data_IF_911519210952
#
_entry.id   IF_911519210952
#
_cell.length_a   1.000
_cell.length_b   1.000
_cell.length_c   1.000
_cell.angle_alpha   90.00
_cell.angle_beta   90.00
_cell.angle_gamma   90.00
#
_symmetry.space_group_name_H-M   'P 1'
#
loop_
_entity.id
_entity.type
_entity.pdbx_description
1 polymer ?
#
# COMPACT_ATOMS: atom_id res chain seq x y z
N UNK A 1 -3.17 12.45 -21.64
CA UNK A 1 -2.43 13.59 -21.03
C UNK A 1 -1.46 14.48 -22.12
N UNK A 2 -1.19 15.62 -21.21
CA UNK A 2 -0.32 16.18 -22.32
C UNK A 2 0.99 16.81 -21.02
N UNK A 3 2.14 16.77 -21.94
CA UNK A 3 3.54 17.65 -21.49
C UNK A 3 3.81 18.58 -22.29
N UNK A 4 3.97 19.65 -21.96
CA UNK A 4 5.19 20.59 -22.43
C UNK A 4 6.60 20.29 -22.00
N UNK A 5 7.61 19.91 -22.74
CA UNK A 5 8.95 19.96 -22.69
C UNK A 5 9.33 20.76 -22.47
N UNK A 6 10.19 21.03 -21.36
CA UNK A 6 11.09 22.12 -20.77
C UNK A 6 12.53 22.12 -21.37
N UNK A 7 13.52 22.83 -20.80
CA UNK A 7 14.77 22.76 -21.29
C UNK A 7 15.40 21.46 -20.49
N UNK A 8 15.32 20.87 -19.46
CA UNK A 8 15.80 19.84 -18.88
C UNK A 8 14.88 18.83 -20.32
N UNK A 9 14.14 18.45 -20.49
CA UNK A 9 13.87 17.45 -21.61
C UNK A 9 14.46 17.61 -23.51
N UNK A 10 15.31 18.87 -23.58
CA UNK A 10 15.60 18.46 -24.72
C UNK A 10 16.94 17.85 -25.00
N UNK A 11 16.53 17.02 -26.30
CA UNK A 11 17.79 16.31 -26.97
C UNK A 11 17.56 14.92 -26.16
N UNK A 12 16.76 14.89 -25.17
CA UNK A 12 16.56 13.44 -24.67
C UNK A 12 15.31 12.46 -25.58
N UNK A 13 15.92 11.20 -25.64
CA UNK A 13 14.99 10.42 -26.30
C UNK A 13 13.55 10.24 -25.59
N UNK A 14 12.81 10.31 -25.88
CA UNK A 14 11.31 9.66 -25.67
C UNK A 14 11.02 8.74 -24.54
N UNK A 15 11.78 7.67 -25.00
CA UNK A 15 11.79 6.03 -23.85
C UNK A 15 12.16 6.64 -22.35
N UNK A 16 13.61 7.68 -22.34
CA UNK A 16 14.29 8.09 -21.20
C UNK A 16 13.51 9.19 -20.63
N UNK A 17 12.57 10.10 -21.22
CA UNK A 17 11.67 10.72 -20.39
C UNK A 17 10.34 9.92 -19.95
N UNK A 18 9.74 9.38 -20.41
CA UNK A 18 9.12 8.02 -20.05
C UNK A 18 9.40 7.52 -18.83
N UNK A 19 10.67 7.13 -18.77
CA UNK A 19 11.33 6.49 -17.60
C UNK A 19 11.38 7.64 -16.37
N UNK A 20 11.58 8.55 -16.71
CA UNK A 20 11.65 9.81 -16.02
C UNK A 20 9.68 10.09 -15.87
N UNK A 21 9.20 10.03 -16.20
CA UNK A 21 7.56 9.98 -15.66
C UNK A 21 7.50 9.03 -14.98
N UNK A 22 8.52 8.08 -14.64
CA UNK A 22 7.54 6.79 -13.70
C UNK A 22 7.02 5.53 -14.43
N UNK A 23 6.51 5.99 -15.88
CA UNK A 23 5.29 4.92 -16.60
C UNK A 23 6.27 3.28 -16.35
N UNK A 24 5.06 2.68 -16.01
CA UNK A 24 5.47 1.42 -16.18
C UNK A 24 6.02 0.76 -17.51
N UNK A 25 6.92 -0.26 -17.77
CA UNK A 25 6.98 -0.79 -19.40
C UNK A 25 5.88 -1.16 -19.78
N UNK A 26 5.14 -2.00 -18.78
CA UNK A 26 3.72 -2.47 -19.59
C UNK A 26 3.10 -1.44 -20.20
N UNK A 27 2.80 -0.07 -19.51
CA UNK A 27 2.08 1.23 -20.25
C UNK A 27 2.39 1.75 -21.45
N UNK A 28 4.15 1.47 -21.43
CA UNK A 28 4.68 1.94 -22.51
C UNK A 28 4.12 1.02 -23.58
N UNK A 29 4.38 -0.30 -23.38
CA UNK A 29 4.20 -1.60 -24.40
C UNK A 29 2.93 -1.53 -24.86
N UNK A 30 1.94 -1.15 -24.19
CA UNK A 30 0.19 -0.55 -24.70
C UNK A 30 0.41 0.74 -25.35
N UNK A 31 0.80 1.70 -24.97
CA UNK A 31 0.61 2.84 -25.60
C UNK A 31 1.74 2.86 -27.40
N UNK A 32 2.08 1.72 -27.41
CA UNK A 32 3.05 1.44 -28.56
C UNK A 32 2.03 0.66 -29.49
N UNK A 33 1.30 0.06 -28.88
CA UNK A 33 0.08 -0.78 -29.73
C UNK A 33 -1.32 0.21 -30.42
N UNK A 34 -1.01 1.15 -29.91
CA UNK A 34 -2.20 2.26 -29.86
C UNK A 34 -2.08 3.36 -30.90
N UNK A 35 -2.82 3.27 -32.11
CA UNK A 35 -2.37 3.72 -33.03
C UNK A 35 -1.90 5.96 -32.95
N UNK A 36 -2.58 6.01 -32.03
CA UNK A 36 -1.97 7.67 -31.07
C UNK A 36 -1.26 7.55 -30.28
N UNK A 37 -1.45 6.49 -29.34
CA UNK A 37 -1.08 6.20 -27.84
C UNK A 37 0.41 7.09 -27.39
N UNK A 38 1.37 7.60 -28.49
CA UNK A 38 2.20 8.41 -28.37
C UNK A 38 2.47 9.92 -29.15
N UNK A 39 1.81 10.69 -29.24
CA UNK A 39 2.19 12.04 -30.59
C UNK A 39 2.65 13.12 -30.06
N UNK A 40 3.54 13.69 -30.94
CA UNK A 40 4.43 15.02 -30.46
C UNK A 40 3.93 16.00 -30.94
N UNK A 41 3.90 16.89 -30.59
CA UNK A 41 2.85 17.83 -31.46
C UNK A 41 1.92 17.59 -32.61
N UNK A 42 0.79 16.60 -32.10
CA UNK A 42 0.17 16.11 -32.61
C UNK A 42 0.60 15.03 -33.84
N UNK A 43 1.72 14.87 -34.18
CA UNK A 43 1.98 13.56 -34.82
C UNK A 43 2.25 12.45 -34.14
N UNK A 44 2.43 10.58 -34.95
CA UNK A 44 2.48 10.17 -34.24
C UNK A 44 4.08 9.81 -33.76
N UNK A 45 4.51 9.54 -33.01
CA UNK A 45 5.99 9.01 -32.49
C UNK A 45 6.39 7.79 -32.09
N UNK A 46 7.45 7.31 -32.41
CA UNK A 46 7.76 5.99 -31.55
C UNK A 46 8.75 6.77 -30.23
N UNK A 47 9.08 5.88 -29.51
CA UNK A 47 9.80 5.98 -28.09
C UNK A 47 11.48 6.13 -28.73
N UNK A 48 11.48 6.02 -29.71
CA UNK A 48 12.86 7.04 -29.98
C UNK A 48 13.01 8.12 -30.48
N UNK A 49 12.12 8.54 -31.01
CA UNK A 49 11.85 10.27 -30.51
C UNK A 49 12.95 10.81 -29.95
N UNK A 50 13.25 12.11 -30.45
CA UNK A 50 14.39 13.05 -29.77
C UNK A 50 13.74 14.05 -29.78
N UNK A 51 12.83 14.41 -28.12
CA UNK A 51 12.58 15.46 -27.76
C UNK A 51 13.12 16.73 -27.82
N UNK A 52 12.44 17.83 -27.80
CA UNK A 52 12.67 19.15 -28.09
C UNK A 52 12.08 20.21 -27.30
N UNK A 53 12.62 21.34 -26.73
CA UNK A 53 12.03 22.06 -25.50
C UNK A 53 11.34 22.85 -26.47
N UNK A 54 10.32 22.97 -25.51
CA UNK A 54 8.67 23.07 -26.46
C UNK A 54 7.85 22.82 -27.37
N UNK A 55 8.30 20.93 -27.04
CA UNK A 55 7.31 19.85 -27.83
C UNK A 55 6.62 19.79 -26.99
N UNK A 56 4.99 19.72 -27.34
CA UNK A 56 3.98 18.86 -26.92
C UNK A 56 3.54 17.56 -26.91
N UNK A 57 4.10 16.92 -26.05
CA UNK A 57 4.31 15.27 -25.41
C UNK A 57 2.53 14.69 -25.32
N UNK A 58 1.79 14.13 -26.27
CA UNK A 58 0.81 13.42 -25.64
C UNK A 58 0.46 11.78 -25.95
N UNK A 59 0.58 11.62 -24.33
CA UNK A 59 -0.04 10.30 -24.24
C UNK A 59 -1.16 9.72 -23.79
N UNK A 60 -1.95 8.82 -24.64
CA UNK A 60 -3.45 8.56 -24.90
C UNK A 60 -3.39 7.47 -23.84
N UNK A 61 -3.31 7.76 -21.90
CA UNK A 61 -3.36 7.03 -21.48
C UNK A 61 -4.80 6.98 -20.92
N UNK A 62 -5.58 6.64 -21.22
CA UNK A 62 -7.51 5.77 -21.25
C UNK A 62 -7.03 4.69 -19.99
N UNK A 63 -7.96 4.75 -18.72
CA UNK A 63 -7.80 3.70 -17.93
C UNK A 63 -9.40 3.40 -18.88
N UNK A 64 -9.45 2.97 -19.99
CA UNK A 64 -10.80 2.20 -20.70
C UNK A 64 -11.12 0.79 -20.17
N UNK A 65 -10.31 0.42 -19.01
CA UNK A 65 -10.65 -1.26 -18.51
C UNK A 65 -10.99 -1.09 -16.99
N UNK A 66 -11.81 -1.46 -16.67
CA UNK A 66 -12.74 -1.67 -15.57
C UNK A 66 -11.77 -2.90 -14.88
N UNK A 67 -11.53 -2.96 -13.75
CA UNK A 67 -11.62 -4.30 -12.89
C UNK A 67 -12.75 -5.48 -13.17
N UNK A 68 -12.88 -6.21 -14.35
CA UNK A 68 -13.88 -6.79 -14.81
C UNK A 68 -13.99 -8.08 -13.69
N UNK A 69 -12.82 -8.43 -12.64
CA UNK A 69 -13.09 -9.53 -12.21
C UNK A 69 -13.88 -9.31 -11.13
N UNK A 70 -13.63 -7.74 -10.64
CA UNK A 70 -13.97 -6.95 -8.99
C UNK A 70 -15.68 -6.66 -9.67
N UNK A 71 -16.46 -7.43 -8.63
CA UNK A 71 -18.23 -6.85 -9.11
C UNK A 71 -17.93 -6.27 -7.80
N UNK A 72 -19.07 -5.03 -8.12
CA UNK A 72 -19.33 -3.76 -7.81
C UNK A 72 -20.03 -3.64 -6.52
N UNK A 73 -19.97 -4.09 -5.26
CA UNK A 73 -20.90 -4.03 -4.23
C UNK A 73 -20.92 -3.27 -2.95
N UNK A 74 -22.23 -2.89 -3.00
CA UNK A 74 -22.37 -1.95 -1.74
C UNK A 74 -21.70 -2.27 -0.51
N UNK A 75 -20.71 -1.50 0.12
CA UNK A 75 -19.78 -2.20 1.71
C UNK A 75 -19.36 -1.04 2.41
N UNK A 76 -19.20 -0.62 3.46
CA UNK A 76 -18.93 0.56 4.50
C UNK A 76 -17.62 0.91 3.57
N UNK A 77 -17.75 2.20 3.10
CA UNK A 77 -16.29 2.66 2.80
C UNK A 77 -16.18 4.13 3.40
N UNK A 78 -14.99 3.91 4.34
CA UNK A 78 -14.08 5.49 4.98
C UNK A 78 -13.21 6.01 3.83
N UNK A 79 -14.04 7.04 3.22
CA UNK A 79 -12.74 7.96 2.39
C UNK A 79 -12.08 8.85 3.58
N UNK A 80 -10.41 8.77 3.34
CA UNK A 80 -10.09 10.00 4.66
C UNK A 80 -9.48 11.07 3.56
N UNK A 81 -8.78 10.76 2.41
CA UNK A 81 -8.58 11.49 1.09
C UNK A 81 -8.83 11.25 -0.26
N UNK A 82 -8.99 12.02 -1.24
CA UNK A 82 -9.44 11.42 -2.51
C UNK A 82 -8.59 13.12 -3.17
N UNK A 83 -8.49 12.52 -4.14
CA UNK A 83 -7.91 13.86 -5.56
C UNK A 83 -8.44 12.97 -7.01
N UNK A 84 -7.41 13.42 -7.67
CA UNK A 84 -7.82 13.05 -8.86
C UNK A 84 -6.97 11.56 -9.33
N UNK A 85 -5.72 11.37 -9.24
CA UNK A 85 -5.09 10.45 -8.98
C UNK A 85 -5.60 9.26 -8.18
N UNK A 86 -5.71 9.34 -6.85
CA UNK A 86 -5.44 8.40 -5.73
C UNK A 86 -6.54 8.56 -5.03
N UNK A 87 -6.77 7.78 -4.36
CA UNK A 87 -8.01 7.26 -3.26
C UNK A 87 -7.11 6.30 -1.52
N UNK A 88 -7.43 7.50 -0.46
CA UNK A 88 -6.65 6.69 0.63
C UNK A 88 -7.99 6.11 1.80
N UNK A 89 -8.34 5.20 1.87
CA UNK A 89 -9.53 4.82 2.80
C UNK A 89 -9.17 4.26 4.10
N UNK A 90 -9.95 4.71 5.04
CA UNK A 90 -9.73 4.10 6.56
C UNK A 90 -10.67 2.68 6.23
N UNK A 91 -9.46 1.25 5.81
CA UNK A 91 -10.31 0.40 5.93
C UNK A 91 -10.42 -0.36 7.39
N UNK A 92 -12.09 -1.19 7.25
CA UNK A 92 -12.39 -1.54 8.71
C UNK A 92 -11.44 -2.69 8.89
N UNK A 93 -11.66 -3.44 10.02
CA UNK A 93 -11.49 -4.67 10.38
C UNK A 93 -12.33 -5.61 9.76
N UNK A 94 -11.76 -6.73 9.38
CA UNK A 94 -12.47 -8.09 9.16
C UNK A 94 -12.90 -8.24 7.49
N UNK A 95 -12.52 -7.10 7.06
CA UNK A 95 -12.69 -6.52 5.33
C UNK A 95 -11.44 -6.70 4.75
N UNK A 96 -11.24 -7.54 3.43
CA UNK A 96 -9.81 -7.84 3.02
C UNK A 96 -9.52 -6.65 1.71
N UNK A 97 -8.59 -6.92 1.44
CA UNK A 97 -8.06 -5.36 0.46
C UNK A 97 -8.56 -5.58 -0.46
N UNK A 98 -8.11 -6.74 -1.19
CA UNK A 98 -8.72 -7.69 -2.32
C UNK A 98 -9.51 -8.92 -2.25
N UNK A 99 -9.88 -9.36 -4.30
CA UNK A 99 -10.72 -10.28 -3.84
C UNK A 99 -9.14 -11.84 -3.28
N UNK A 100 -9.85 -12.55 -2.64
CA UNK A 100 -8.85 -14.00 -2.44
C UNK A 100 -10.04 -15.24 -2.48
N UNK A 101 -9.65 -16.37 -2.39
CA UNK A 101 -9.83 -17.48 -1.61
C UNK A 101 -11.35 -17.22 -0.47
N UNK A 102 -12.22 -17.67 -0.52
CA UNK A 102 -13.64 -17.49 0.11
C UNK A 102 -13.70 -15.70 0.55
N UNK A 103 -13.37 -14.87 -0.05
CA UNK A 103 -13.39 -13.39 0.06
C UNK A 103 -13.03 -13.02 -1.48
N UNK A 104 -14.85 -12.76 -2.66
CA UNK A 104 -15.26 -12.57 -3.36
C UNK A 104 -15.80 -11.32 -3.42
N UNK A 105 -16.52 -10.78 -2.45
CA UNK A 105 -17.87 -9.49 -2.40
C UNK A 105 -17.81 -8.94 -1.47
N UNK A 106 -16.94 -9.34 -0.42
CA UNK A 106 -16.68 -8.72 0.81
C UNK A 106 -15.13 -7.94 1.49
N UNK A 107 -14.52 -7.41 -0.17
CA UNK A 107 -13.81 -6.94 0.00
C UNK A 107 -13.57 -5.27 -0.11
N UNK A 108 -12.34 -4.33 0.41
CA UNK A 108 -12.32 -2.94 -0.12
C UNK A 108 -12.20 -2.58 -1.45
N UNK A 109 -12.23 -3.58 -2.40
CA UNK A 109 -12.02 -3.83 -3.85
C UNK A 109 -13.25 -3.56 -4.63
N UNK A 110 -14.27 -4.57 -3.63
CA UNK A 110 -15.74 -4.26 -4.02
C UNK A 110 -16.39 -2.93 -3.73
N UNK A 111 -15.78 -2.41 -2.81
CA UNK A 111 -16.51 -1.34 -2.16
C UNK A 111 -16.14 -0.06 -2.81
N UNK A 112 -14.84 -0.02 -3.40
CA UNK A 112 -14.05 1.15 -3.70
C UNK A 112 -14.87 0.87 -5.93
N UNK A 113 -15.32 -0.33 -6.22
CA UNK A 113 -15.69 -0.66 -7.74
C UNK A 113 -17.10 -0.39 -7.99
N UNK A 114 -17.90 -0.33 -6.11
CA UNK A 114 -19.21 0.51 -6.10
C UNK A 114 -19.11 1.64 -6.26
N UNK A 115 -18.22 2.57 -5.26
CA UNK A 115 -18.10 3.58 -5.53
C UNK A 115 -17.55 4.70 -6.50
N UNK A 116 -17.11 4.04 -7.29
CA UNK A 116 -16.75 4.29 -9.04
C UNK A 116 -17.86 3.84 -9.95
N UNK A 117 -19.25 3.14 -9.40
CA UNK A 117 -19.69 2.63 -10.66
C UNK A 117 -20.14 3.53 -11.64
N UNK A 118 -20.08 3.15 -13.05
CA UNK A 118 -20.25 4.43 -14.08
C UNK A 118 -19.51 5.63 -14.60
N UNK A 119 -18.22 4.82 -13.92
CA UNK A 119 -16.72 5.51 -14.24
C UNK A 119 -15.94 4.41 -14.29
N UNK A 120 -14.97 4.21 -15.23
CA UNK A 120 -13.51 3.26 -15.93
C UNK A 120 -12.91 3.71 -14.42
N UNK A 121 -12.54 2.42 -13.84
CA UNK A 121 -11.63 1.96 -12.34
C UNK A 121 -11.18 0.86 -12.41
N UNK A 122 -9.90 0.81 -12.22
CA UNK A 122 -9.20 -0.21 -11.83
C UNK A 122 -8.56 -0.47 -10.71
N UNK A 123 -8.68 -1.12 -9.79
CA UNK A 123 -8.13 -1.13 -8.55
C UNK A 123 -6.46 -1.68 -8.73
N UNK A 124 -6.07 -0.54 -8.23
CA UNK A 124 -4.70 -0.46 -8.33
C UNK A 124 -4.23 -0.47 -6.66
N UNK A 125 -4.09 -0.49 -5.71
CA UNK A 125 -3.81 -0.85 -4.44
C UNK A 125 -2.01 -0.44 -4.27
N UNK A 126 -1.92 0.92 -3.73
CA UNK A 126 -0.37 1.02 -3.71
C UNK A 126 0.29 0.06 -1.76
N UNK A 127 -0.69 -0.59 -1.46
CA UNK A 127 -0.25 -0.82 -0.03
C UNK A 127 -1.67 -1.84 0.47
N UNK A 128 -1.38 -2.89 1.38
CA UNK A 128 -2.35 -3.61 1.63
C UNK A 128 -2.15 -3.87 3.13
N UNK A 129 -3.36 -4.40 3.81
CA UNK A 129 -3.92 -4.79 5.30
C UNK A 129 -4.11 -6.20 5.09
N UNK A 130 -3.58 -7.13 6.53
CA UNK A 130 -4.08 -8.42 6.47
C UNK A 130 -5.76 -7.73 7.20
N UNK A 131 -6.78 -8.62 6.61
CA UNK A 131 -8.14 -8.79 6.78
C UNK A 131 -8.53 -8.32 8.15
N UNK A 132 -8.31 -8.27 9.12
CA UNK A 132 -8.34 -8.17 10.46
C UNK A 132 -7.77 -7.10 11.02
N UNK A 133 -6.89 -6.28 9.98
CA UNK A 133 -5.98 -4.66 10.28
C UNK A 133 -6.34 -4.05 9.97
N UNK A 134 -6.66 -2.98 10.30
CA UNK A 134 -7.64 -1.58 9.83
C UNK A 134 -6.52 -0.80 9.53
N UNK A 135 -7.02 0.77 9.02
CA UNK A 135 -6.67 1.67 8.52
C UNK A 135 -5.82 2.10 7.30
N UNK A 136 -5.09 2.90 7.24
CA UNK A 136 -4.89 3.57 6.01
C UNK A 136 -4.28 2.51 4.91
N UNK A 137 -5.03 2.42 4.13
CA UNK A 137 -4.84 2.06 2.55
C UNK A 137 -5.01 2.77 1.33
N UNK A 138 -3.76 3.05 0.91
CA UNK A 138 -3.36 3.84 -0.20
C UNK A 138 -3.73 3.33 -1.94
N UNK A 139 -4.98 3.84 -2.53
CA UNK A 139 -4.85 3.20 -3.90
C UNK A 139 -5.21 4.02 -4.92
N UNK A 140 -4.07 3.64 -5.91
CA UNK A 140 -4.45 4.50 -7.31
C UNK A 140 -5.22 4.56 -8.18
N UNK A 141 -5.84 5.86 -8.46
CA UNK A 141 -7.08 5.74 -9.30
C UNK A 141 -6.63 6.01 -11.17
N UNK A 142 -5.44 5.96 -11.10
CA UNK A 142 -4.91 5.93 -12.87
C UNK A 142 -3.54 5.12 -12.91
N UNK A 143 -3.40 4.78 -14.16
CA UNK A 143 -2.00 4.04 -14.24
C UNK A 143 -0.64 4.74 -14.06
N UNK A 144 -1.00 6.10 -14.28
CA UNK A 144 0.10 6.82 -14.34
C UNK A 144 0.78 6.98 -12.54
N UNK A 145 -0.46 7.49 -11.80
CA UNK A 145 -0.24 7.54 -10.24
C UNK A 145 0.26 5.82 -10.17
N UNK A 146 -0.11 4.70 -10.49
CA UNK A 146 0.36 4.26 -9.64
C UNK A 146 1.67 3.29 -10.38
N UNK A 147 1.89 3.64 -11.35
CA UNK A 147 3.75 3.88 -11.51
C UNK A 147 4.59 4.40 -10.83
N UNK A 148 4.04 5.60 -10.20
CA UNK A 148 4.78 6.72 -9.44
C UNK A 148 4.73 6.16 -8.44
N UNK A 149 3.65 5.61 -7.72
CA UNK A 149 3.87 5.16 -6.10
C UNK A 149 4.41 3.51 -6.23
N UNK A 150 4.19 3.16 -7.27
CA UNK A 150 4.64 1.84 -7.00
C UNK A 150 6.21 2.02 -6.96
N UNK A 151 6.75 2.76 -7.81
CA UNK A 151 8.42 3.81 -7.89
C UNK A 151 8.88 4.00 -6.77
N UNK A 152 8.51 4.74 -6.17
CA UNK A 152 8.34 5.54 -4.74
C UNK A 152 7.96 3.86 -3.35
N UNK A 153 7.32 3.36 -3.84
CA UNK A 153 7.06 2.00 -2.09
C UNK A 153 8.45 1.49 -2.48
N UNK A 154 9.06 1.11 -3.87
CA UNK A 154 9.62 0.15 -4.36
C UNK A 154 11.29 0.99 -4.05
N UNK A 155 11.25 1.94 -4.00
CA UNK A 155 12.55 2.75 -3.17
C UNK A 155 12.19 3.40 -1.68
N UNK A 156 11.32 2.89 -0.73
CA UNK A 156 11.37 3.38 0.32
C UNK A 156 10.87 4.12 0.88
N UNK A 157 10.31 4.67 -0.23
CA UNK A 157 9.64 6.36 0.01
C UNK A 157 8.64 6.54 0.64
N UNK A 158 7.44 5.86 0.58
CA UNK A 158 6.59 5.56 1.41
C UNK A 158 6.42 5.04 2.24
N UNK A 159 6.52 5.88 3.32
CA UNK A 159 6.58 5.72 5.40
C UNK A 159 5.22 5.48 5.42
N UNK A 160 5.27 4.20 6.41
CA UNK A 160 4.12 3.33 7.30
C UNK A 160 4.00 3.25 8.23
N UNK A 161 3.39 4.05 9.16
CA UNK A 161 3.24 4.11 10.92
C UNK A 161 2.01 3.09 11.00
N UNK A 162 2.40 2.21 12.06
CA UNK A 162 1.70 1.53 12.42
C UNK A 162 1.35 1.56 14.32
N UNK A 163 -0.12 1.06 14.32
CA UNK A 163 -0.11 0.91 15.91
C UNK A 163 -0.56 -0.30 16.59
N UNK A 164 0.13 -1.05 17.64
CA UNK A 164 -0.33 -2.34 18.19
C UNK A 164 -0.44 -2.13 19.42
N UNK A 165 -1.54 -2.49 20.07
CA UNK A 165 -0.65 -3.37 21.50
C UNK A 165 -1.04 -4.70 21.37
N UNK A 166 0.30 -4.85 22.30
CA UNK A 166 1.09 -6.17 22.36
C UNK A 166 0.89 -6.56 24.10
N UNK A 167 0.74 -7.96 24.20
CA UNK A 167 0.82 -8.49 25.27
C UNK A 167 2.52 -8.40 26.39
N UNK A 168 2.34 -7.90 27.12
CA UNK A 168 3.61 -7.74 28.62
C UNK A 168 3.68 -6.71 28.47
N UNK A 169 4.67 -5.75 29.60
CA UNK A 169 5.08 -4.65 29.73
C UNK A 169 6.53 -4.69 29.22
N UNK A 170 7.00 -3.78 28.63
CA UNK A 170 8.01 -3.57 27.87
C UNK A 170 8.91 -2.18 27.91
N UNK A 171 9.56 -1.27 27.49
CA UNK A 171 10.08 0.29 27.28
C UNK A 171 10.94 0.48 26.12
N UNK A 172 11.05 1.28 26.01
CA UNK A 172 12.09 1.97 25.10
C UNK A 172 11.72 1.87 23.21
N UNK A 173 12.74 1.70 22.64
CA UNK A 173 12.59 1.43 21.25
C UNK A 173 13.60 0.70 20.84
N UNK A 174 13.39 0.09 19.42
CA UNK A 174 14.36 -0.80 18.99
C UNK A 174 14.09 -1.17 17.39
N UNK A 175 14.88 -1.89 16.83
CA UNK A 175 14.88 -3.16 15.92
C UNK A 175 14.70 -3.81 15.69
N UNK A 176 13.58 -4.77 14.61
CA UNK A 176 13.54 -6.18 14.82
C UNK A 176 14.13 -6.56 13.09
N UNK A 177 15.03 -7.23 13.48
CA UNK A 177 15.64 -7.74 11.95
C UNK A 177 15.62 -9.33 11.90
N UNK A 178 14.90 -9.63 11.30
CA UNK A 178 14.89 -11.31 10.93
C UNK A 178 14.94 -11.69 9.41
N UNK A 179 14.33 -12.85 9.56
CA UNK A 179 14.30 -13.50 7.94
C UNK A 179 12.51 -14.09 7.99
N UNK A 180 12.18 -14.42 7.10
CA UNK A 180 10.52 -14.82 7.83
C UNK A 180 10.13 -15.43 6.24
N UNK A 181 9.86 -16.49 6.42
CA UNK A 181 9.61 -18.05 5.56
C UNK A 181 7.84 -18.28 5.62
N UNK A 182 7.62 -19.04 4.73
CA UNK A 182 6.33 -19.83 5.15
C UNK A 182 6.35 -20.69 6.06
N UNK A 183 5.50 -21.30 6.79
CA UNK A 183 5.58 -22.66 7.06
C UNK A 183 4.92 -23.75 6.15
N UNK A 184 5.40 -24.64 6.75
CA UNK A 184 4.75 -25.87 5.49
C UNK A 184 3.10 -26.69 5.67
N UNK A 185 2.85 -26.13 6.68
CA UNK A 185 1.19 -26.21 7.03
C UNK A 185 0.34 -25.40 6.58
N UNK A 186 0.80 -24.28 6.05
CA UNK A 186 -0.06 -22.79 5.33
C UNK A 186 0.94 -21.88 4.40
N UNK A 187 0.28 -21.73 3.54
CA UNK A 187 0.45 -20.70 2.65
C UNK A 187 0.61 -19.33 3.03
N UNK A 188 0.15 -19.14 3.89
CA UNK A 188 -0.69 -18.09 4.85
C UNK A 188 0.74 -17.61 5.89
N UNK A 189 0.67 -18.24 7.01
CA UNK A 189 1.56 -18.35 7.83
C UNK A 189 2.95 -18.25 7.58
N UNK A 190 3.62 -17.52 8.63
CA UNK A 190 5.17 -17.02 8.59
C UNK A 190 5.57 -17.69 9.73
N UNK A 191 6.86 -17.39 9.52
CA UNK A 191 7.70 -17.88 10.61
C UNK A 191 9.17 -17.14 10.76
N UNK A 192 9.52 -16.66 11.70
CA UNK A 192 11.25 -16.81 11.86
C UNK A 192 12.15 -18.28 10.81
N UNK A 193 12.83 -17.44 10.42
CA UNK A 193 13.60 -18.72 9.67
C UNK A 193 15.24 -17.89 9.77
N UNK A 194 15.91 -19.00 8.90
CA UNK A 194 17.48 -18.54 8.51
C UNK A 194 17.44 -17.84 7.50
N UNK A 195 18.36 -17.30 7.14
CA UNK A 195 18.67 -16.30 5.62
C UNK A 195 19.16 -17.39 4.77
N UNK A 196 19.50 -18.66 5.13
CA UNK A 196 19.83 -19.68 3.63
C UNK A 196 18.87 -20.52 3.84
N UNK A 197 17.64 -20.46 4.69
CA UNK A 197 16.43 -21.49 4.42
C UNK A 197 15.90 -20.89 3.36
N UNK A 198 14.69 -21.69 2.14
CA UNK A 198 14.24 -21.72 0.94
C UNK A 198 13.37 -20.38 1.49
N UNK A 199 13.18 -19.60 0.32
CA UNK A 199 12.03 -18.75 0.14
C UNK A 199 12.05 -17.60 1.54
N UNK A 200 13.60 -17.76 2.34
CA UNK A 200 13.53 -16.65 3.07
C UNK A 200 13.72 -15.39 2.78
N UNK A 201 12.80 -14.49 3.43
CA UNK A 201 12.88 -13.00 2.92
C UNK A 201 13.32 -12.08 4.26
N UNK A 202 14.42 -11.27 3.95
CA UNK A 202 14.70 -10.40 4.80
C UNK A 202 13.46 -9.09 5.15
N UNK A 203 13.35 -9.67 6.96
CA UNK A 203 12.31 -8.41 6.98
C UNK A 203 12.92 -7.26 8.32
N UNK A 204 12.21 -5.96 8.50
CA UNK A 204 12.77 -5.35 8.92
C UNK A 204 11.47 -3.90 9.70
N UNK A 205 11.90 -4.12 10.73
CA UNK A 205 10.99 -3.17 11.60
C UNK A 205 11.63 -2.17 12.63
N UNK A 206 11.18 -0.83 12.50
CA UNK A 206 11.37 -0.25 14.28
C UNK A 206 10.39 0.20 14.76
N UNK A 207 10.61 -0.09 16.27
CA UNK A 207 9.50 -0.28 17.28
C UNK A 207 10.19 0.97 18.06
N UNK A 208 8.67 1.76 18.96
CA UNK A 208 9.05 2.49 19.93
C UNK A 208 7.56 2.37 21.01
N UNK A 209 8.29 1.96 22.55
CA UNK A 209 7.08 2.12 22.82
C UNK A 209 6.07 3.04 23.42
N UNK A 210 4.82 3.21 23.56
CA UNK A 210 4.52 5.02 23.40
C UNK A 210 3.83 4.58 25.46
N UNK A 211 3.77 3.67 25.86
CA UNK A 211 3.07 3.33 26.93
C UNK A 211 3.20 1.97 27.59
N UNK A 212 3.09 1.88 28.60
CA UNK A 212 2.76 0.02 29.03
C UNK A 212 2.23 0.30 30.33
N UNK A 213 1.16 -0.93 30.83
CA UNK A 213 0.68 -0.50 32.12
C UNK A 213 -0.23 -1.91 31.89
N UNK A 214 -0.36 -2.57 33.07
CA UNK A 214 -1.99 -3.54 33.32
C UNK A 214 -1.03 -5.11 32.21
N UNK A 215 0.36 -5.20 32.36
CA UNK A 215 0.24 -6.28 31.52
C UNK A 215 0.44 -6.04 30.15
N UNK A 216 0.07 -5.34 29.42
CA UNK A 216 0.04 -4.62 28.45
C UNK A 216 1.04 -3.66 27.67
N UNK A 217 1.24 -3.20 26.73
CA UNK A 217 2.25 -2.07 26.35
C UNK A 217 1.46 -1.75 24.48
N UNK A 218 1.10 -0.06 24.66
CA UNK A 218 1.20 0.11 22.90
C UNK A 218 2.19 0.35 22.26
N UNK A 219 2.52 0.58 21.09
CA UNK A 219 3.61 0.20 20.42
C UNK A 219 3.48 1.23 19.10
N UNK A 220 4.23 1.84 18.58
CA UNK A 220 4.57 2.41 17.73
C UNK A 220 5.40 1.79 16.54
N UNK A 221 5.25 1.42 15.48
CA UNK A 221 6.05 0.68 14.49
C UNK A 221 5.77 1.04 12.90
N UNK A 222 7.10 1.23 12.46
CA UNK A 222 7.45 1.55 11.43
C UNK A 222 8.26 0.50 10.41
N UNK A 223 7.37 -0.27 9.95
CA UNK A 223 8.37 -1.23 8.94
C UNK A 223 9.04 -0.58 7.88
N UNK A 224 10.07 -1.35 7.99
CA UNK A 224 10.97 -0.61 6.67
C UNK A 224 11.11 -1.53 5.00
N UNK A 225 10.42 -2.74 5.38
CA UNK A 225 10.14 -3.88 4.57
C UNK A 225 8.24 -4.40 4.24
N UNK A 226 8.03 -5.39 3.80
CA UNK A 226 6.47 -5.26 3.79
C UNK A 226 5.97 -6.52 3.36
N UNK A 227 6.79 -7.42 4.27
CA UNK A 227 6.21 -8.91 4.36
C UNK A 227 5.13 -9.33 5.02
N UNK A 228 4.33 -10.47 4.28
CA UNK A 228 3.07 -10.88 4.84
C UNK A 228 3.23 -11.17 6.47
N UNK A 229 2.28 -10.53 7.18
CA UNK A 229 2.35 -10.86 8.66
C UNK A 229 3.50 -10.38 9.30
N UNK A 230 4.16 -9.28 8.57
CA UNK A 230 5.82 -9.14 9.42
C UNK A 230 5.68 -8.24 10.52
N UNK A 231 4.70 -7.75 10.79
CA UNK A 231 4.65 -7.11 12.27
C UNK A 231 4.09 -7.70 13.16
N UNK A 232 3.75 -9.09 13.16
CA UNK A 232 3.13 -9.91 13.43
C UNK A 232 3.79 -11.05 14.23
N UNK A 233 4.61 -11.39 12.82
CA UNK A 233 5.90 -12.38 13.56
C UNK A 233 6.87 -11.49 14.06
N UNK A 234 7.32 -10.50 13.87
CA UNK A 234 7.94 -9.69 14.57
C UNK A 234 8.06 -9.56 15.88
N UNK A 235 6.86 -9.19 16.34
CA UNK A 235 6.22 -8.92 17.83
C UNK A 235 6.40 -10.24 18.78
N UNK A 236 5.72 -11.34 17.74
CA UNK A 236 5.60 -12.60 18.46
C UNK A 236 6.95 -13.13 18.98
N UNK A 237 8.03 -12.69 17.61
CA UNK A 237 9.35 -12.90 17.86
C UNK A 237 10.34 -12.63 19.22
N UNK A 238 9.95 -11.66 19.63
CA UNK A 238 10.37 -10.55 20.86
C UNK A 238 9.85 -11.07 22.00
N UNK A 239 8.34 -11.89 21.82
CA UNK A 239 7.94 -12.47 23.26
C UNK A 239 6.71 -11.59 23.94
N UNK A 240 6.72 -10.42 22.67
CA UNK A 240 5.58 -9.78 22.83
C UNK A 240 4.32 -9.75 21.76
N UNK A 241 3.46 -10.53 21.80
CA UNK A 241 2.57 -10.90 20.60
C UNK A 241 1.45 -9.79 20.59
N UNK A 242 0.85 -9.90 19.44
CA UNK A 242 0.02 -8.52 19.08
C UNK A 242 -1.49 -9.85 20.22
N UNK A 243 -1.91 -8.32 20.64
CA UNK A 243 -3.31 -8.26 21.62
C UNK A 243 -4.40 -9.28 20.88
N UNK A 244 -4.63 -10.51 20.94
CA UNK A 244 -6.01 -10.99 19.96
C UNK A 244 -5.67 -11.33 18.89
N UNK A 245 -4.11 -11.28 18.43
CA UNK A 245 -3.13 -12.50 17.58
C UNK A 245 -3.72 -14.23 17.97
N UNK A 246 -4.67 -14.80 17.16
CA UNK A 246 -4.92 -16.14 17.27
C UNK A 246 -3.55 -16.68 16.44
N UNK A 247 -3.25 -16.56 15.38
CA UNK A 247 -2.28 -17.06 14.80
C UNK A 247 -0.72 -16.97 15.51
N UNK A 248 -0.26 -15.89 16.14
CA UNK A 248 1.11 -15.78 16.49
C UNK A 248 1.08 -15.45 18.06
N UNK A 249 0.50 -15.11 18.85
CA UNK A 249 -0.14 -15.05 19.98
C UNK A 249 -1.28 -15.88 20.40
N UNK A 250 -2.37 -14.92 21.24
CA UNK A 250 -3.21 -15.84 22.09
C UNK A 250 -4.75 -14.94 21.52
N UNK A 251 -5.75 -15.71 21.72
CA UNK A 251 -7.48 -15.00 21.32
C UNK A 251 -7.27 -14.22 22.76
N UNK A 252 -8.05 -13.02 22.76
CA UNK A 252 -8.52 -12.13 23.60
C UNK A 252 -9.95 -12.32 24.06
N UNK A 253 -10.27 -11.79 25.58
CA UNK A 253 -11.66 -11.69 25.46
C UNK A 253 -12.04 -10.01 25.60
N UNK A 254 -11.31 -9.10 25.13
CA UNK A 254 -11.52 -7.80 25.11
C UNK A 254 -11.27 -7.61 23.64
N UNK A 255 -10.62 -8.17 22.76
CA UNK A 255 -10.72 -7.65 21.12
C UNK A 255 -10.72 -9.09 20.11
N UNK A 256 -11.42 -9.20 19.25
CA UNK A 256 -12.00 -10.05 18.22
C UNK A 256 -10.88 -10.66 17.59
N UNK A 257 -9.62 -9.48 17.22
CA UNK A 257 -8.99 -9.66 16.31
C UNK A 257 -7.55 -9.20 16.71
N UNK A 258 -6.25 -9.32 16.00
CA UNK A 258 -5.10 -8.45 16.46
C UNK A 258 -5.58 -7.41 16.21
N UNK A 259 -4.97 -6.89 17.83
CA UNK A 259 -4.71 -5.31 18.34
C UNK A 259 -4.09 -4.21 17.42
N UNK A 260 -4.33 -4.33 15.59
CA UNK A 260 -3.18 -3.59 14.89
C UNK A 260 -4.12 -2.91 14.08
N UNK A 261 -3.38 -1.53 14.18
CA UNK A 261 -3.61 -0.31 13.21
C UNK A 261 -3.14 0.42 12.42
N UNK A 262 -2.89 0.58 10.89
CA UNK A 262 -2.56 0.91 9.99
C UNK A 262 -2.29 2.85 10.34
N UNK A 263 -1.97 3.02 10.99
CA UNK A 263 -2.11 4.99 11.66
C UNK A 263 -1.76 5.77 10.08
N UNK A 264 -0.64 5.93 10.12
CA UNK A 264 -0.54 6.56 8.76
C UNK A 264 0.06 6.44 7.51
N UNK A 265 -0.12 7.05 6.01
CA UNK A 265 0.93 7.24 5.37
C UNK A 265 1.64 8.11 5.31
N UNK A 266 2.65 8.78 5.03
CA UNK A 266 3.53 9.67 4.27
C UNK A 266 4.04 9.22 2.96
N UNK A 267 3.40 10.29 2.14
CA UNK A 267 4.26 9.69 0.59
C UNK A 267 4.04 11.24 -0.50
N UNK A 268 4.63 10.43 -1.40
CA UNK A 268 4.84 12.22 -2.34
C UNK A 268 3.30 12.08 -3.41
N UNK A 269 2.69 12.97 -3.11
CA UNK A 269 1.57 13.03 -4.57
C UNK A 269 1.68 13.52 -5.69
N UNK A 270 0.84 12.15 -6.51
CA UNK A 270 1.70 12.66 -8.14
C UNK A 270 1.09 13.96 -8.73
N UNK A 271 0.20 14.08 -8.75
CA UNK A 271 -0.31 15.43 -8.68
C UNK A 271 0.75 16.57 -8.79
N UNK A 272 1.59 17.11 -8.02
CA UNK A 272 2.24 18.14 -7.67
C UNK A 272 3.85 17.66 -7.09
N UNK A 273 4.44 16.86 -6.63
CA UNK A 273 4.85 16.58 -6.26
C UNK A 273 5.40 16.45 -4.87
N UNK A 274 4.28 17.16 -4.36
CA UNK A 274 4.24 17.45 -2.86
C UNK A 274 4.42 16.12 -1.60
N UNK A 275 5.39 16.12 -0.44
CA UNK A 275 5.10 15.47 0.53
C UNK A 275 3.83 15.72 1.33
N UNK A 276 3.06 14.23 1.76
CA UNK A 276 1.68 14.65 1.71
C UNK A 276 1.83 13.18 3.19
N UNK A 277 0.72 13.70 4.68
CA UNK A 277 0.35 12.62 5.23
C UNK A 277 -0.79 12.37 5.58
N UNK A 278 -1.13 11.19 5.35
CA UNK A 278 -2.82 10.82 5.87
C UNK A 278 -3.08 10.13 6.89
N UNK A 279 -3.64 10.39 7.90
CA UNK A 279 -3.66 9.59 9.52
C UNK A 279 -5.08 8.97 9.18
N UNK A 280 -5.64 7.77 9.41
CA UNK A 280 -6.74 7.23 9.72
C UNK A 280 -7.02 7.41 11.14
N UNK A 281 -7.85 7.80 11.84
CA UNK A 281 -8.45 7.81 13.78
C UNK A 281 -8.37 6.21 14.01
N UNK A 282 -7.58 5.88 15.46
CA UNK A 282 -7.39 4.89 15.61
C UNK A 282 -9.10 4.36 16.06
N UNK A 283 -9.28 3.33 15.63
CA UNK A 283 -10.82 2.56 16.13
C UNK A 283 -11.09 1.65 17.47
N UNK A 284 -12.04 2.32 17.93
CA UNK A 284 -12.73 2.66 19.28
C UNK A 284 -12.43 1.23 20.02
N UNK A 285 -12.31 -0.30 19.28
CA UNK A 285 -11.58 -1.27 20.13
C UNK A 285 -10.11 -1.01 20.62
N UNK A 286 -9.26 -0.99 19.67
CA UNK A 286 -8.08 -0.40 20.24
C UNK A 286 -7.83 0.97 21.15
N UNK A 287 -8.67 2.27 21.13
CA UNK A 287 -8.87 3.32 21.46
C UNK A 287 -9.11 3.28 22.93
N UNK A 288 -10.09 1.98 23.44
CA UNK A 288 -10.45 2.03 24.41
C UNK A 288 -9.19 1.21 25.56
N UNK A 289 -8.59 -0.24 24.77
CA UNK A 289 -7.83 -0.72 25.03
C UNK A 289 -6.54 0.25 25.50
N UNK A 290 -6.05 0.93 24.86
CA UNK A 290 -4.76 2.07 24.79
C UNK A 290 -5.08 2.78 25.85
N UNK A 291 -6.45 3.28 26.41
CA UNK A 291 -7.05 4.33 27.33
C UNK A 291 -6.99 3.88 29.05
N UNK A 292 -6.66 2.65 29.10
CA UNK A 292 -6.08 1.81 30.52
C UNK A 292 -4.87 1.38 30.44
N UNK A 293 -3.71 1.40 29.43
CA UNK A 293 -2.70 1.06 29.13
C UNK A 293 -2.10 2.12 30.01
#
# INVERSE_FOLDING_TARGET
MEFKIGKDGDGILLRSYLKRLSLSNKLVAHLKTLENGMTVNGEHVTVRYMLKSGDILRLLIEDTDSSESIEPIELPLDIIYEDEDLVVCNKPPFMPTHPSHNHYDDTLANALAFYYSGKPFVFRPVNRLDRNTSGTVLVAKNARAAGMLFSEMKKRNIEKTYLAVVEGEFSGSGVIEKYLCRTEASIIVRRVCEENEAGAQYAKTEYKIIKSGHGLSLVRLKPLTGRTHQLRVHLASIGHPILGDDIYGNSSNVIDRQALHAESLIFTRPSDGKRMEVTAPLPLDIKNISEII
#
